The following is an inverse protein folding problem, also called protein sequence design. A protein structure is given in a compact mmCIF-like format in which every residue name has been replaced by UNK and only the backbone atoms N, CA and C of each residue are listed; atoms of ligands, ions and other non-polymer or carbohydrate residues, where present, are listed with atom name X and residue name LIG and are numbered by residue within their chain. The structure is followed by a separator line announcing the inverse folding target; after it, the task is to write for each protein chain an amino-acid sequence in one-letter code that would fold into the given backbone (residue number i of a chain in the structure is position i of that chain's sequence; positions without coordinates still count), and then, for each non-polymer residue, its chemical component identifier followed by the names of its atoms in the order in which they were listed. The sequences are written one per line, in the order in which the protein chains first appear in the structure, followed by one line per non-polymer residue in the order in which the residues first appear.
data_IF_762783565690
#
_entry.id   IF_762783565690
#
_cell.length_a   1.000
_cell.length_b   1.000
_cell.length_c   1.000
_cell.angle_alpha   90.00
_cell.angle_beta   90.00
_cell.angle_gamma   90.00
#
_symmetry.space_group_name_H-M   'P 1'
#
loop_
_entity.id
_entity.type
_entity.pdbx_description
1 polymer ?
#
# COMPACT_ATOMS: atom_id res chain seq x y z
N UNK A 1 -6.16 12.69 13.09
CA UNK A 1 -6.87 12.51 11.83
C UNK A 1 -8.22 12.47 12.37
N UNK A 2 -9.29 12.30 11.66
CA UNK A 2 -10.73 12.02 12.24
C UNK A 2 -11.31 10.22 12.18
N UNK A 3 -10.06 9.46 12.51
CA UNK A 3 -10.91 8.05 12.72
C UNK A 3 -11.48 7.18 11.49
N UNK A 4 -10.81 6.80 10.28
CA UNK A 4 -10.77 5.63 9.68
C UNK A 4 -12.48 5.51 9.20
N UNK A 5 -13.24 6.87 9.24
CA UNK A 5 -14.72 6.94 8.81
C UNK A 5 -15.04 6.67 7.53
N UNK A 6 -13.85 7.33 6.79
CA UNK A 6 -14.24 6.79 4.95
C UNK A 6 -13.92 5.39 4.41
N UNK A 7 -12.93 4.75 4.99
CA UNK A 7 -12.72 3.26 5.13
C UNK A 7 -13.99 2.83 4.94
N UNK A 8 -14.36 3.04 6.53
CA UNK A 8 -15.63 1.82 7.04
C UNK A 8 -16.61 2.21 5.88
N UNK A 9 -17.04 3.44 5.85
CA UNK A 9 -18.42 4.13 4.84
C UNK A 9 -18.09 3.06 3.57
N UNK A 10 -16.89 3.40 2.88
CA UNK A 10 -16.34 2.98 1.33
C UNK A 10 -17.20 1.15 1.90
N UNK A 11 -16.61 0.67 2.58
CA UNK A 11 -16.53 -1.15 2.95
C UNK A 11 -17.97 -1.57 3.16
N UNK A 12 -18.70 -0.64 4.12
CA UNK A 12 -20.33 -0.81 4.23
C UNK A 12 -21.45 -0.79 2.52
N UNK A 13 -20.68 0.04 1.93
CA UNK A 13 -21.50 0.76 0.58
C UNK A 13 -20.70 -0.69 0.08
N UNK A 14 -19.58 -0.85 -0.10
CA UNK A 14 -19.15 -2.57 -1.75
C UNK A 14 -19.92 -3.49 -1.25
N UNK A 15 -19.88 -3.50 0.25
CA UNK A 15 -20.75 -4.78 0.93
C UNK A 15 -22.27 -4.88 0.66
N UNK A 16 -23.11 -3.84 0.86
CA UNK A 16 -24.13 -3.61 0.55
C UNK A 16 -24.65 -3.54 -0.86
N UNK A 17 -23.63 -3.52 -2.32
CA UNK A 17 -23.56 -3.45 -3.23
C UNK A 17 -23.51 -5.11 -4.32
N UNK A 18 -23.06 -5.74 -3.10
CA UNK A 18 -21.86 -6.74 -3.55
C UNK A 18 -20.66 -6.47 -4.14
N UNK A 19 -20.55 -5.74 -4.23
CA UNK A 19 -19.10 -5.31 -5.18
C UNK A 19 -17.81 -6.48 -4.50
N UNK A 20 -17.16 -7.00 -5.79
CA UNK A 20 -15.95 -7.62 -5.62
C UNK A 20 -14.81 -7.07 -6.24
N UNK A 21 -13.90 -6.62 -4.77
CA UNK A 21 -12.27 -6.15 -4.67
C UNK A 21 -11.37 -7.38 -4.55
N UNK A 22 -10.92 -7.63 -5.75
CA UNK A 22 -9.95 -8.60 -5.71
C UNK A 22 -8.28 -7.80 -4.84
N UNK A 23 -7.96 -6.89 -5.36
CA UNK A 23 -7.10 -6.12 -4.64
C UNK A 23 -7.35 -4.44 -3.92
N UNK A 24 -6.59 -3.88 -3.29
CA UNK A 24 -6.61 -2.75 -2.87
C UNK A 24 -5.15 -2.51 -2.60
N UNK A 25 -5.07 -1.56 -2.67
CA UNK A 25 -3.66 -0.52 -2.31
C UNK A 25 -3.27 0.67 -1.31
N UNK A 26 -2.92 1.06 -0.54
CA UNK A 26 -2.76 2.26 0.12
C UNK A 26 -1.45 2.74 0.50
N UNK A 27 -1.60 4.16 -0.10
CA UNK A 27 -0.14 5.01 0.39
C UNK A 27 -0.20 6.13 1.56
N UNK A 28 -0.20 5.38 3.01
CA UNK A 28 -0.16 6.22 3.88
C UNK A 28 0.95 6.35 5.35
N UNK A 29 2.23 6.20 4.57
CA UNK A 29 3.68 6.58 5.20
C UNK A 29 4.56 7.45 4.75
N UNK A 30 3.76 8.27 4.48
CA UNK A 30 5.12 9.24 3.98
C UNK A 30 5.53 9.13 2.69
N UNK A 31 6.36 10.19 1.88
CA UNK A 31 6.86 10.09 0.51
C UNK A 31 7.78 9.83 0.61
N UNK A 32 8.41 9.29 1.41
CA UNK A 32 10.26 8.81 1.73
C UNK A 32 10.37 7.38 0.19
N UNK A 33 11.58 7.63 0.51
CA UNK A 33 12.42 6.03 -0.49
C UNK A 33 11.63 4.94 -0.16
N UNK A 34 11.33 4.26 -1.11
CA UNK A 34 10.10 3.09 -1.23
C UNK A 34 10.74 1.79 -0.47
N UNK A 35 10.47 0.77 0.35
CA UNK A 35 11.36 -0.45 0.55
C UNK A 35 10.95 -1.20 0.14
N UNK A 36 9.37 -1.60 0.38
CA UNK A 36 8.63 -2.95 0.47
C UNK A 36 7.09 -2.23 0.22
N UNK A 37 6.47 -3.44 0.32
CA UNK A 37 4.65 -3.70 0.82
C UNK A 37 4.44 -4.75 1.69
N UNK A 38 3.66 -4.45 2.41
CA UNK A 38 3.06 -5.29 3.29
C UNK A 38 1.85 -5.60 2.67
N UNK A 39 1.64 -6.92 3.04
CA UNK A 39 0.12 -7.43 2.22
C UNK A 39 -0.51 -8.38 3.90
N UNK A 40 -2.11 -7.96 3.58
CA UNK A 40 -2.85 -9.31 4.09
C UNK A 40 -3.27 -10.20 2.86
N UNK A 41 -3.16 -11.20 2.78
CA UNK A 41 -3.30 -12.41 1.88
C UNK A 41 -3.56 -13.73 2.20
N UNK A 42 -3.93 -14.50 1.86
CA UNK A 42 -3.69 -15.95 2.15
C UNK A 42 -2.11 -16.24 1.38
N UNK A 43 -1.51 -17.21 2.56
CA UNK A 43 -0.47 -17.65 1.86
C UNK A 43 0.05 -18.19 1.14
N UNK A 44 -0.78 -18.24 0.03
CA UNK A 44 -0.42 -18.82 -1.36
C UNK A 44 -0.58 -17.79 -1.97
N UNK A 45 -1.58 -16.38 -2.11
CA UNK A 45 -1.28 -15.60 -2.44
C UNK A 45 -0.20 -14.77 -2.29
N UNK A 46 0.34 -14.83 -1.18
CA UNK A 46 1.48 -14.21 -0.74
C UNK A 46 3.14 -14.70 -1.04
N UNK A 47 3.01 -16.12 -1.38
CA UNK A 47 3.96 -16.59 -2.16
C UNK A 47 3.95 -16.18 -3.94
N UNK A 48 2.58 -16.20 -4.47
CA UNK A 48 2.47 -15.78 -5.54
C UNK A 48 3.22 -14.43 -5.94
N UNK A 49 2.90 -13.43 -5.12
CA UNK A 49 3.12 -11.90 -4.98
C UNK A 49 4.60 -12.15 -4.77
N UNK A 50 5.17 -12.54 -3.69
CA UNK A 50 6.94 -12.62 -3.12
C UNK A 50 7.94 -12.53 -4.88
N UNK A 51 6.99 -14.18 -5.45
CA UNK A 51 7.71 -14.52 -6.77
C UNK A 51 8.12 -13.02 -7.63
N UNK A 52 7.30 -11.94 -7.44
CA UNK A 52 7.66 -11.22 -8.49
C UNK A 52 8.81 -10.23 -7.76
N UNK A 53 9.56 -10.16 -6.60
CA UNK A 53 10.03 -9.43 -5.37
C UNK A 53 11.73 -9.28 -6.86
N UNK A 54 12.25 -10.10 -7.60
CA UNK A 54 13.13 -9.70 -8.66
C UNK A 54 12.77 -8.85 -9.55
N UNK A 55 11.80 -8.40 -10.12
CA UNK A 55 11.20 -7.32 -11.13
C UNK A 55 11.18 -6.18 -10.04
N UNK A 56 10.85 -5.72 -9.17
CA UNK A 56 11.14 -4.77 -8.16
C UNK A 56 12.37 -4.09 -7.28
N UNK A 57 12.99 -5.37 -7.42
CA UNK A 57 14.28 -4.85 -6.81
C UNK A 57 15.30 -4.10 -7.21
N UNK A 58 15.50 -3.85 -9.04
CA UNK A 58 15.96 -2.94 -9.42
C UNK A 58 15.33 -1.16 -9.03
N UNK A 59 14.19 -1.23 -8.97
CA UNK A 59 13.23 0.02 -8.24
C UNK A 59 13.49 0.15 -6.33
N UNK A 60 13.82 -0.16 -5.80
CA UNK A 60 14.58 -0.21 -4.43
C UNK A 60 13.77 -0.95 -3.70
N UNK A 61 12.72 -1.77 -3.90
CA UNK A 61 11.85 -2.59 -3.34
C UNK A 61 12.37 -3.95 -3.04
N UNK A 62 13.43 -4.03 -1.74
CA UNK A 62 13.91 -5.11 -1.02
C UNK A 62 13.11 -6.13 -0.24
N UNK A 63 11.65 -5.49 0.07
CA UNK A 63 10.76 -6.86 0.96
C UNK A 63 9.29 -6.36 0.16
N UNK A 64 8.76 -7.93 0.16
CA UNK A 64 7.33 -8.04 0.30
C UNK A 64 7.06 -8.96 1.07
N UNK A 65 6.33 -8.44 2.41
CA UNK A 65 6.04 -9.41 3.29
C UNK A 65 4.53 -9.57 4.08
N UNK A 66 4.31 -10.69 4.79
CA UNK A 66 3.33 -10.53 5.49
C UNK A 66 2.73 -9.64 6.76
N UNK A 67 1.82 -9.07 6.73
CA UNK A 67 0.97 -7.85 7.55
C UNK A 67 1.10 -6.35 6.88
N UNK A 68 0.40 -5.78 7.71
CA UNK A 68 0.23 -4.06 6.77
C UNK A 68 -1.12 -4.11 5.67
N UNK A 69 -0.92 -3.82 4.76
CA UNK A 69 -2.25 -3.69 4.14
C UNK A 69 -3.54 -2.32 4.66
N UNK A 70 -2.79 -1.39 5.32
CA UNK A 70 -3.39 -0.60 4.88
C UNK A 70 -4.86 0.19 6.08
N UNK A 71 -4.58 1.89 6.43
CA UNK A 71 -5.35 1.73 7.54
C UNK A 71 -7.21 1.50 7.02
N UNK A 72 -7.06 2.91 5.98
CA UNK A 72 -8.64 3.13 5.15
C UNK A 72 -9.01 1.98 4.52
N UNK A 73 -7.82 0.92 3.93
CA UNK A 73 -8.39 -0.14 3.31
C UNK A 73 -8.87 -1.63 4.07
N UNK A 74 -8.51 -1.37 5.15
CA UNK A 74 -8.31 -2.49 6.33
C UNK A 74 -9.81 -2.78 6.49
N UNK A 75 -11.29 -2.34 6.25
CA UNK A 75 -12.79 -2.96 6.15
C UNK A 75 -12.75 -3.44 4.81
N UNK A 76 -11.90 -3.27 3.90
CA UNK A 76 -12.37 -4.45 2.81
C UNK A 76 -11.47 -6.19 3.17
N UNK A 77 -11.00 -6.26 3.78
CA UNK A 77 -10.58 -7.78 4.41
C UNK A 77 -11.72 -8.47 4.51
N UNK A 78 -12.73 -7.81 5.14
CA UNK A 78 -13.48 -9.16 5.34
C UNK A 78 -14.62 -9.09 4.49
N UNK A 79 -14.11 -8.54 3.30
CA UNK A 79 -14.86 -9.10 1.48
C UNK A 79 -13.87 -9.87 0.87
N UNK A 80 -12.64 -10.21 1.76
CA UNK A 80 -12.08 -11.54 0.79
C UNK A 80 -10.14 -10.45 -0.10
N UNK A 81 -10.50 -9.64 -0.16
CA UNK A 81 -10.18 -8.81 -0.88
C UNK A 81 -8.67 -8.59 -0.43
N UNK A 82 -7.45 -8.87 -1.21
CA UNK A 82 -6.13 -8.47 -0.46
C UNK A 82 -5.88 -6.95 -0.53
N UNK A 83 -5.33 -6.75 0.51
CA UNK A 83 -4.98 -5.38 1.19
C UNK A 83 -3.28 -5.16 0.62
N UNK A 84 -2.65 -4.46 0.36
CA UNK A 84 -1.21 -3.98 0.24
C UNK A 84 -1.10 -2.44 0.43
N UNK A 85 0.32 -2.26 1.23
CA UNK A 85 0.72 -0.80 1.97
C UNK A 85 2.18 -0.80 1.56
N UNK A 86 2.24 0.79 0.45
CA UNK A 86 3.23 0.55 0.39
C UNK A 86 4.19 1.15 1.83
N UNK A 87 5.36 0.17 1.78
CA UNK A 87 6.76 0.23 3.06
C UNK A 87 7.88 1.67 2.70
N UNK A 88 7.59 3.22 2.66
CA UNK A 88 8.65 4.05 2.52
C UNK A 88 9.49 3.64 3.74
N UNK A 89 11.04 4.27 3.95
CA UNK A 89 11.68 4.71 4.99
C UNK A 89 11.14 4.98 6.25
N UNK A 90 10.90 4.22 6.99
CA UNK A 90 10.28 5.22 8.32
C UNK A 90 10.82 6.30 8.91
N UNK A 91 12.22 6.36 8.97
CA UNK A 91 13.05 6.85 9.96
C UNK A 91 12.93 8.59 10.15
N UNK A 92 12.27 8.89 9.14
CA UNK A 92 11.93 10.39 9.04
C UNK A 92 10.51 11.10 9.12
N UNK A 93 10.09 9.75 9.51
CA UNK A 93 8.55 9.93 9.46
C UNK A 93 7.85 11.03 10.32
N UNK A 94 7.91 10.65 11.53
CA UNK A 94 7.76 11.44 12.78
C UNK A 94 8.25 12.40 12.90
N UNK A 95 9.30 12.95 11.89
CA UNK A 95 9.90 14.55 12.22
C UNK A 95 8.98 15.23 10.99
N UNK A 96 8.06 14.72 10.49
CA UNK A 96 7.04 15.64 10.21
C UNK A 96 5.88 15.31 10.21
N UNK A 97 5.25 14.12 10.26
CA UNK A 97 4.02 13.84 10.31
C UNK A 97 3.24 14.41 11.67
N UNK A 98 1.78 15.03 11.05
CA UNK A 98 1.52 15.89 12.48
C UNK A 98 1.88 17.06 12.88
N UNK A 99 3.23 17.58 12.30
CA UNK A 99 3.80 18.87 12.77
C UNK A 99 3.87 19.92 11.74
N UNK A 100 4.09 21.23 12.17
CA UNK A 100 4.02 22.25 11.01
C UNK A 100 4.79 22.27 9.84
N UNK A 101 5.77 20.89 9.45
CA UNK A 101 7.04 20.86 8.81
C UNK A 101 6.30 19.97 7.95
N UNK A 102 4.74 19.28 8.08
CA UNK A 102 4.04 18.88 7.00
C UNK A 102 3.96 19.39 5.83
N UNK A 103 4.98 19.83 5.24
CA UNK A 103 4.56 21.13 4.11
C UNK A 103 5.45 20.71 2.61
N UNK A 104 5.03 21.41 1.44
CA UNK A 104 5.04 20.78 0.10
C UNK A 104 6.82 20.62 0.11
N UNK A 105 7.26 21.93 0.49
CA UNK A 105 8.81 21.81 0.19
C UNK A 105 9.45 20.78 1.10
N UNK A 106 8.82 20.01 1.74
CA UNK A 106 9.53 18.81 2.69
C UNK A 106 9.18 17.52 1.42
N UNK A 107 8.53 17.77 0.41
CA UNK A 107 8.83 16.23 -0.18
C UNK A 107 9.76 16.53 -1.16
N UNK A 108 10.22 15.08 -1.07
CA UNK A 108 11.60 14.60 -2.50
C UNK A 108 10.76 14.51 -3.50
N UNK A 109 10.39 15.29 -4.88
CA UNK A 109 10.65 15.04 -5.70
C UNK A 109 10.81 13.22 -6.17
N UNK A 110 11.90 12.93 -6.17
CA UNK A 110 12.76 11.35 -6.33
C UNK A 110 12.00 10.34 -5.70
N UNK A 111 11.69 10.49 -4.60
CA UNK A 111 11.22 9.74 -3.72
C UNK A 111 9.82 9.44 -3.66
N UNK A 112 8.42 10.82 -3.94
CA UNK A 112 7.69 10.45 -4.77
C UNK A 112 7.48 9.71 -5.88
N UNK A 113 8.36 9.96 -7.05
CA UNK A 113 8.29 9.46 -8.01
C UNK A 113 8.55 7.71 -8.28
N UNK A 114 9.22 7.44 -6.93
CA UNK A 114 9.76 6.02 -7.16
C UNK A 114 8.45 4.93 -6.07
N UNK A 115 7.83 6.05 -5.23
CA UNK A 115 6.74 5.33 -4.60
C UNK A 115 5.46 5.35 -5.92
N UNK A 116 5.23 6.37 -6.19
CA UNK A 116 4.52 6.04 -7.79
C UNK A 116 4.57 5.23 -9.07
N UNK A 117 6.02 4.70 -9.00
CA UNK A 117 6.77 3.88 -9.92
C UNK A 117 5.89 2.39 -9.43
N UNK A 118 6.70 2.18 -8.20
CA UNK A 118 6.87 1.25 -7.70
C UNK A 118 5.31 0.33 -7.53
N UNK A 119 4.43 1.47 -6.52
CA UNK A 119 2.68 1.48 -6.97
C UNK A 119 1.94 1.02 -8.44
N UNK A 120 2.82 1.62 -9.16
CA UNK A 120 2.02 1.31 -10.75
C UNK A 120 2.46 0.25 -11.28
N UNK A 121 4.03 -0.51 -10.97
CA UNK A 121 4.28 -1.83 -11.19
C UNK A 121 3.81 -2.95 -10.32
N UNK A 122 3.21 -2.32 -8.91
CA UNK A 122 2.62 -3.24 -8.26
C UNK A 122 1.13 -3.57 -8.65
N UNK A 123 0.64 -2.52 -8.96
CA UNK A 123 -1.19 -2.81 -9.66
C UNK A 123 -0.78 -3.67 -10.72
N UNK A 124 -0.07 -2.75 -11.89
CA UNK A 124 0.54 -3.62 -13.48
C UNK A 124 0.53 -5.65 -13.27
N UNK A 125 1.51 -5.95 -12.43
CA UNK A 125 1.85 -7.25 -11.96
C UNK A 125 0.65 -8.24 -11.51
N UNK A 126 0.03 -7.25 -10.63
CA UNK A 126 -1.80 -7.90 -10.04
C UNK A 126 -2.25 -7.94 -10.97
N UNK A 127 -2.94 -7.27 -11.79
CA UNK A 127 -3.53 -6.94 -13.43
C UNK A 127 -3.31 -7.85 -14.02
N UNK A 128 -1.72 -8.27 -14.65
CA UNK A 128 -1.27 -9.45 -15.69
C UNK A 128 -1.24 -10.29 -15.13
N UNK A 129 -0.67 -10.92 -14.06
CA UNK A 129 -0.82 -12.25 -13.33
C UNK A 129 -1.74 -12.53 -12.53
N UNK A 130 -2.34 -12.07 -12.03
CA UNK A 130 -3.45 -12.36 -11.26
C UNK A 130 -2.91 -12.48 -9.76
N UNK A 131 -3.76 -12.73 -8.09
CA UNK A 131 -3.28 -12.24 -6.90
C UNK A 131 -3.43 -14.30 -6.95
#
# INVERSE_FOLDING_TARGET
ENGLRGGQKYAEEAKAKGEKHLFALESDAGGFTPRGFGFTASPEQLAKIKAWLPLLKPYGISDLEAGGGGADIGPLRSLGTVLAGLQPDSQRYFDVHHTHNDVFENVNKRELHLGALNMAALIYLVDKYGL
#
